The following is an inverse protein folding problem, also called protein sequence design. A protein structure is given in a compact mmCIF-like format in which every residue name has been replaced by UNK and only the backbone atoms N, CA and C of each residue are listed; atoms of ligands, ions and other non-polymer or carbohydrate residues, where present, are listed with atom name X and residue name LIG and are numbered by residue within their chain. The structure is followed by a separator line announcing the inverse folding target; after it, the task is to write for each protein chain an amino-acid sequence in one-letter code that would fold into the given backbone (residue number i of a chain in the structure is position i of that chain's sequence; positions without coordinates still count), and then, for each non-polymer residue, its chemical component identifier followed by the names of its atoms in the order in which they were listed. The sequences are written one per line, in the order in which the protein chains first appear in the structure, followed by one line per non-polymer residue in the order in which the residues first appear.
data_IF_308906583887
#
_entry.id   IF_308906583887
#
_cell.length_a   1.000
_cell.length_b   1.000
_cell.length_c   1.000
_cell.angle_alpha   90.00
_cell.angle_beta   90.00
_cell.angle_gamma   90.00
#
_symmetry.space_group_name_H-M   'P 1'
#
loop_
_entity.id
_entity.type
_entity.pdbx_description
1 polymer ?
#
# COMPACT_ATOMS: atom_id res chain seq x y z
N UNK A 1 44.70 -1.50 10.29
CA UNK A 1 44.40 -1.14 11.19
C UNK A 1 46.41 -1.68 11.89
N UNK A 2 47.38 -2.37 11.24
CA UNK A 2 49.06 -2.43 10.74
C UNK A 2 49.95 -0.64 11.48
N UNK A 3 48.71 -0.23 9.52
CA UNK A 3 49.59 1.65 9.56
C UNK A 3 49.37 2.29 10.99
N UNK A 4 47.79 1.98 11.55
CA UNK A 4 47.89 3.38 12.57
C UNK A 4 48.63 2.60 13.68
N UNK A 5 48.81 1.48 13.71
CA UNK A 5 50.17 1.23 15.15
C UNK A 5 51.70 1.08 15.23
N UNK A 6 52.00 1.28 14.11
CA UNK A 6 53.14 1.09 13.01
C UNK A 6 53.37 3.21 13.67
N UNK A 7 52.03 3.76 12.92
CA UNK A 7 52.18 5.54 13.61
C UNK A 7 52.20 5.49 15.03
N UNK A 8 51.53 4.64 15.53
CA UNK A 8 51.45 5.04 17.15
C UNK A 8 52.76 5.00 17.70
N UNK A 9 53.32 3.79 17.14
CA UNK A 9 54.83 3.42 17.73
C UNK A 9 55.40 4.53 17.01
N UNK A 10 55.86 5.00 15.69
CA UNK A 10 57.02 6.06 15.54
C UNK A 10 57.11 7.54 16.36
N UNK A 11 55.66 7.44 16.41
CA UNK A 11 55.48 8.97 17.45
C UNK A 11 55.54 8.50 18.72
N UNK A 12 55.60 7.46 19.99
CA UNK A 12 56.19 7.29 20.55
C UNK A 12 57.62 7.22 20.83
N UNK A 13 58.29 6.41 20.25
CA UNK A 13 59.83 6.74 19.47
C UNK A 13 60.54 8.18 19.29
N UNK A 14 59.76 8.65 19.18
CA UNK A 14 60.17 10.38 18.72
C UNK A 14 60.82 10.28 17.12
N UNK A 15 60.39 9.62 16.27
CA UNK A 15 60.35 9.22 15.01
C UNK A 15 59.58 9.79 14.06
N UNK A 16 59.97 11.54 13.81
CA UNK A 16 58.88 12.36 13.28
C UNK A 16 58.65 11.93 11.88
N UNK A 17 59.66 11.55 10.98
CA UNK A 17 59.77 11.52 9.89
C UNK A 17 58.99 10.04 8.80
N UNK A 18 59.15 9.25 9.95
CA UNK A 18 58.41 7.88 9.94
C UNK A 18 57.33 7.62 10.53
N UNK A 19 56.79 8.56 11.24
CA UNK A 19 55.36 9.11 11.53
C UNK A 19 54.98 9.97 10.76
N UNK A 20 55.19 10.56 9.83
CA UNK A 20 54.64 11.13 8.55
C UNK A 20 54.45 10.57 7.24
N UNK A 21 55.24 9.80 7.42
CA UNK A 21 55.06 8.36 6.27
C UNK A 21 54.03 7.48 6.59
N UNK A 22 54.09 6.49 8.28
CA UNK A 22 52.74 6.09 8.53
C UNK A 22 51.50 6.69 8.19
N UNK A 23 51.29 8.21 8.82
CA UNK A 23 50.13 8.59 8.81
C UNK A 23 49.72 9.20 7.55
N UNK A 24 50.64 9.23 6.32
CA UNK A 24 50.36 9.26 4.66
C UNK A 24 49.40 8.23 4.28
N UNK A 25 50.43 7.02 4.62
CA UNK A 25 50.05 5.62 4.53
C UNK A 25 48.42 5.82 5.10
N UNK A 26 47.94 5.85 5.79
CA UNK A 26 46.78 5.26 6.72
C UNK A 26 45.53 5.96 6.11
N UNK A 27 46.02 7.65 5.56
CA UNK A 27 45.61 8.72 4.74
C UNK A 27 45.10 7.95 3.53
N UNK A 28 45.68 8.00 3.00
CA UNK A 28 45.89 7.31 1.41
C UNK A 28 44.78 5.53 1.66
N UNK A 29 45.25 5.01 2.65
CA UNK A 29 44.11 3.78 2.98
C UNK A 29 43.06 3.83 3.26
N UNK A 30 42.96 4.53 3.68
CA UNK A 30 41.28 5.25 4.32
C UNK A 30 40.34 5.69 3.02
N UNK A 31 41.18 6.12 2.51
CA UNK A 31 40.71 7.11 1.06
C UNK A 31 40.14 6.13 0.11
N UNK A 32 41.41 5.06 -0.40
CA UNK A 32 40.54 3.90 -1.15
C UNK A 32 39.66 3.27 -0.57
N UNK A 33 39.72 2.62 0.62
CA UNK A 33 38.79 2.02 1.51
C UNK A 33 37.19 2.83 1.29
N UNK A 34 37.15 3.71 1.46
CA UNK A 34 35.61 4.73 1.49
C UNK A 34 35.24 4.36 -0.20
N UNK A 35 36.33 4.88 -0.96
CA UNK A 35 36.14 4.82 -2.73
C UNK A 35 35.33 3.24 -2.95
N UNK A 36 36.62 2.66 -2.50
CA UNK A 36 35.82 0.66 -2.83
C UNK A 36 34.69 0.92 -2.48
N UNK A 37 34.15 1.43 -1.10
CA UNK A 37 32.99 1.00 -0.50
C UNK A 37 31.75 1.79 -1.26
N UNK A 38 31.97 2.80 -1.89
CA UNK A 38 31.27 3.63 -2.57
C UNK A 38 30.86 2.98 -3.58
N UNK A 39 32.33 2.21 -4.56
CA UNK A 39 31.66 1.19 -5.77
C UNK A 39 31.25 -0.10 -5.27
N UNK A 40 31.50 -0.68 -4.20
CA UNK A 40 30.35 -1.89 -3.66
C UNK A 40 29.45 -1.74 -3.95
N UNK A 41 28.67 -0.70 -3.54
CA UNK A 41 27.78 -0.17 -3.02
C UNK A 41 26.53 0.09 -4.43
N UNK A 42 27.22 0.92 -4.87
CA UNK A 42 27.19 0.95 -6.75
C UNK A 42 26.60 -0.23 -7.36
N UNK A 43 27.55 -1.26 -7.16
CA UNK A 43 27.55 -2.14 -8.17
C UNK A 43 26.38 -3.39 -7.13
N UNK A 44 26.49 -2.97 -6.16
CA UNK A 44 25.37 -3.85 -5.08
C UNK A 44 24.20 -3.64 -5.98
N UNK A 45 23.60 -2.42 -6.29
CA UNK A 45 22.70 -1.45 -6.72
C UNK A 45 22.28 -2.38 -8.14
N UNK A 46 23.77 -2.35 -9.22
CA UNK A 46 23.17 -2.74 -10.20
C UNK A 46 23.28 -4.13 -10.32
N UNK A 47 23.75 -4.79 -9.18
CA UNK A 47 23.72 -6.29 -9.21
C UNK A 47 21.98 -7.00 -8.70
N UNK A 48 21.19 -6.20 -8.18
CA UNK A 48 20.09 -5.94 -7.89
C UNK A 48 18.89 -5.83 -8.82
N UNK A 49 19.60 -4.98 -9.60
CA UNK A 49 18.57 -4.61 -10.92
C UNK A 49 18.69 -5.75 -11.94
N UNK A 50 20.29 -5.93 -12.21
CA UNK A 50 20.47 -7.09 -13.09
C UNK A 50 19.63 -8.92 -12.05
N UNK A 51 19.76 -8.76 -11.13
CA UNK A 51 18.55 -10.07 -10.33
C UNK A 51 17.06 -9.67 -10.47
N UNK A 52 17.02 -8.67 -10.42
CA UNK A 52 15.65 -7.79 -10.53
C UNK A 52 15.14 -8.52 -12.45
N UNK A 53 15.81 -7.78 -13.33
CA UNK A 53 15.66 -8.28 -14.59
C UNK A 53 15.59 -9.87 -14.91
N UNK A 54 16.77 -10.67 -14.35
CA UNK A 54 16.32 -12.28 -14.51
C UNK A 54 15.29 -13.08 -14.19
N UNK A 55 14.91 -12.26 -12.85
CA UNK A 55 13.66 -12.81 -12.49
C UNK A 55 12.29 -12.21 -13.16
N UNK A 56 12.59 -11.11 -13.57
CA UNK A 56 11.04 -11.02 -14.48
C UNK A 56 11.35 -11.85 -16.10
N UNK A 57 12.69 -11.81 -16.55
CA UNK A 57 12.88 -12.20 -17.95
C UNK A 57 12.00 -13.93 -17.32
N UNK A 58 12.43 -14.49 -16.39
CA UNK A 58 11.71 -15.42 -16.30
C UNK A 58 10.24 -16.05 -16.01
N UNK A 59 9.49 -15.10 -15.34
CA UNK A 59 8.50 -14.91 -15.36
C UNK A 59 7.50 -14.80 -16.61
N UNK A 60 8.16 -13.75 -17.49
CA UNK A 60 7.95 -13.77 -18.85
C UNK A 60 7.70 -14.59 -20.13
N UNK A 61 9.30 -15.25 -19.78
CA UNK A 61 8.85 -16.99 -19.88
C UNK A 61 7.86 -17.60 -19.32
N UNK A 62 8.16 -17.83 -18.76
CA UNK A 62 6.43 -18.69 -17.96
C UNK A 62 5.08 -18.62 -18.41
N UNK A 63 5.20 -17.16 -18.38
CA UNK A 63 3.75 -16.02 -19.08
C UNK A 63 3.81 -16.44 -20.76
N UNK A 64 4.48 -16.11 -21.49
CA UNK A 64 4.68 -17.17 -22.54
C UNK A 64 4.27 -18.37 -23.25
N UNK A 65 4.96 -18.81 -22.27
CA UNK A 65 4.26 -20.39 -22.22
C UNK A 65 2.62 -21.01 -21.74
N UNK A 66 2.60 -20.41 -20.65
CA UNK A 66 0.95 -20.56 -20.57
C UNK A 66 0.05 -19.37 -20.91
N UNK A 67 0.38 -18.46 -21.86
CA UNK A 67 -0.32 -17.69 -22.60
C UNK A 67 -0.49 -18.70 -24.22
N UNK A 68 0.37 -19.62 -24.35
CA UNK A 68 -0.03 -20.62 -25.74
C UNK A 68 -0.59 -21.72 -25.14
N UNK A 69 -0.61 -21.96 -23.81
CA UNK A 69 -1.34 -22.92 -23.21
C UNK A 69 -3.26 -22.32 -23.05
N UNK A 70 -3.09 -21.19 -23.46
CA UNK A 70 -4.51 -20.55 -23.40
C UNK A 70 -4.74 -20.33 -24.76
N UNK A 71 -3.87 -20.55 -25.75
CA UNK A 71 -4.19 -20.28 -26.95
C UNK A 71 -4.65 -21.76 -27.69
N UNK A 72 -4.03 -22.74 -27.10
CA UNK A 72 -4.09 -24.11 -27.45
C UNK A 72 -5.51 -24.46 -27.05
N UNK A 73 -6.22 -23.51 -25.59
CA UNK A 73 -7.43 -24.69 -24.73
C UNK A 73 -8.90 -23.30 -25.36
N UNK A 74 -7.99 -22.08 -25.97
CA UNK A 74 -9.24 -21.62 -26.85
C UNK A 74 -9.15 -22.01 -28.11
N UNK A 75 -8.63 -23.06 -28.76
CA UNK A 75 -9.08 -23.74 -30.19
C UNK A 75 -9.30 -24.61 -29.88
N UNK A 76 -9.25 -25.88 -28.30
CA UNK A 76 -10.22 -26.70 -28.57
C UNK A 76 -11.59 -26.61 -27.58
N UNK A 77 -11.76 -25.05 -27.24
CA UNK A 77 -12.68 -24.51 -26.37
C UNK A 77 -14.02 -24.49 -26.96
N UNK A 78 -14.97 -25.75 -27.66
CA UNK A 78 -16.48 -25.67 -27.81
C UNK A 78 -16.88 -24.49 -27.49
N UNK A 79 -18.08 -23.44 -28.21
CA UNK A 79 -18.29 -22.40 -27.52
C UNK A 79 -19.63 -23.01 -26.23
N UNK A 80 -19.68 -24.35 -26.46
CA UNK A 80 -20.89 -24.94 -25.07
C UNK A 80 -20.00 -25.17 -24.11
N UNK A 81 -18.94 -25.05 -24.04
CA UNK A 81 -17.64 -25.22 -22.73
C UNK A 81 -18.12 -23.26 -22.43
N UNK A 82 -17.90 -22.60 -22.59
CA UNK A 82 -18.03 -20.95 -22.55
C UNK A 82 -19.40 -20.77 -21.88
N UNK A 83 -20.50 -21.74 -22.47
CA UNK A 83 -21.70 -21.48 -21.73
C UNK A 83 -21.50 -21.78 -20.23
N UNK A 84 -21.35 -22.98 -20.41
CA UNK A 84 -21.15 -24.15 -19.19
C UNK A 84 -20.43 -23.01 -17.93
N UNK A 85 -19.44 -22.20 -18.38
CA UNK A 85 -18.41 -21.69 -17.53
C UNK A 85 -18.70 -19.90 -16.82
N UNK A 86 -20.00 -19.67 -18.01
CA UNK A 86 -20.87 -18.46 -17.70
C UNK A 86 -21.97 -18.96 -16.46
N UNK A 87 -22.61 -20.14 -16.77
CA UNK A 87 -23.45 -20.22 -15.85
C UNK A 87 -22.83 -20.31 -14.22
N UNK A 88 -21.57 -21.05 -14.35
CA UNK A 88 -20.89 -21.46 -13.10
C UNK A 88 -20.64 -20.00 -12.68
N UNK A 89 -20.43 -19.36 -13.38
CA UNK A 89 -20.02 -17.67 -12.56
C UNK A 89 -21.25 -16.82 -12.34
N UNK A 90 -22.09 -17.16 -12.42
CA UNK A 90 -22.97 -16.68 -12.63
C UNK A 90 -23.59 -17.13 -11.26
N UNK A 91 -24.26 -18.57 -11.38
CA UNK A 91 -23.87 -19.27 -9.60
C UNK A 91 -22.95 -18.63 -8.40
N UNK A 92 -21.36 -18.16 -9.11
CA UNK A 92 -20.43 -18.02 -7.97
C UNK A 92 -20.50 -16.02 -7.47
N UNK A 93 -21.01 -15.54 -8.47
CA UNK A 93 -21.45 -14.62 -8.26
C UNK A 93 -22.93 -14.31 -7.42
N UNK A 94 -23.58 -14.92 -7.80
CA UNK A 94 -24.83 -15.17 -6.67
C UNK A 94 -24.13 -15.65 -4.94
N UNK A 95 -24.03 -16.77 -5.17
CA UNK A 95 -23.08 -17.17 -3.83
C UNK A 95 -22.30 -15.95 -2.83
N UNK A 96 -21.44 -15.16 -3.63
CA UNK A 96 -20.82 -14.17 -3.01
C UNK A 96 -21.46 -12.82 -2.75
N UNK A 97 -22.51 -12.50 -3.59
CA UNK A 97 -23.56 -11.69 -3.12
C UNK A 97 -24.13 -11.68 -1.67
N UNK A 98 -24.57 -13.53 -1.85
CA UNK A 98 -25.32 -14.05 -0.71
C UNK A 98 -24.70 -13.78 0.98
N UNK A 99 -22.84 -14.26 0.41
CA UNK A 99 -22.04 -14.42 1.56
C UNK A 99 -21.96 -13.04 2.10
N UNK A 100 -21.58 -11.72 0.90
CA UNK A 100 -21.42 -10.63 1.39
C UNK A 100 -22.64 -10.13 2.16
N UNK A 101 -23.61 -10.24 2.06
CA UNK A 101 -24.74 -9.70 2.43
C UNK A 101 -24.93 -10.23 3.88
N UNK A 102 -25.49 -11.62 4.20
CA UNK A 102 -25.24 -11.99 4.87
C UNK A 102 -24.00 -11.92 6.28
N UNK A 103 -22.54 -11.53 5.56
CA UNK A 103 -21.64 -10.89 6.21
C UNK A 103 -21.97 -9.28 6.66
N UNK A 104 -22.56 -9.06 5.70
CA UNK A 104 -22.90 -7.31 6.32
C UNK A 104 -23.90 -7.20 7.33
N UNK A 105 -24.97 -8.09 7.43
CA UNK A 105 -26.20 -8.27 8.29
C UNK A 105 -25.61 -8.65 9.64
N UNK A 106 -24.68 -9.72 9.89
CA UNK A 106 -23.77 -9.98 10.48
C UNK A 106 -23.12 -9.54 11.10
N UNK A 107 -22.19 -8.35 10.48
CA UNK A 107 -21.32 -7.26 10.70
C UNK A 107 -21.79 -6.18 11.15
N UNK A 108 -23.13 -5.49 10.09
CA UNK A 108 -23.96 -4.18 10.75
C UNK A 108 -24.33 -4.89 12.38
N UNK A 109 -24.98 -5.95 12.59
CA UNK A 109 -25.37 -6.22 13.83
C UNK A 109 -24.36 -5.95 15.14
N UNK A 110 -23.06 -6.76 15.06
CA UNK A 110 -21.94 -6.78 15.83
C UNK A 110 -21.37 -5.75 15.96
N UNK A 111 -21.53 -4.59 14.88
CA UNK A 111 -20.35 -3.09 14.44
C UNK A 111 -21.30 -1.89 15.31
N UNK A 112 -22.64 -2.02 15.16
CA UNK A 112 -23.23 -0.91 16.00
C UNK A 112 -23.52 -1.47 17.08
N UNK A 113 -22.55 -2.59 17.65
CA UNK A 113 -23.17 -2.92 19.31
C UNK A 113 -21.76 -2.54 19.94
N UNK A 114 -20.43 -2.87 18.79
CA UNK A 114 -19.20 -2.14 19.32
C UNK A 114 -18.74 -0.10 18.90
N UNK A 115 -19.76 -0.04 18.45
CA UNK A 115 -19.45 1.65 17.78
C UNK A 115 -20.14 2.26 18.95
N UNK A 116 -19.88 2.49 19.97
CA UNK A 116 -21.06 3.18 20.89
C UNK A 116 -21.45 4.86 19.95
N UNK A 117 -22.71 4.89 19.92
CA UNK A 117 -23.17 6.32 18.86
C UNK A 117 -22.66 7.84 19.34
N UNK A 118 -22.43 8.04 20.53
CA UNK A 118 -21.88 8.85 21.13
C UNK A 118 -20.21 9.52 20.02
N UNK A 119 -19.58 8.27 20.17
CA UNK A 119 -18.16 8.63 19.54
C UNK A 119 -18.03 8.52 17.94
N UNK A 120 -18.84 7.83 17.45
CA UNK A 120 -18.93 8.32 16.18
C UNK A 120 -19.76 9.74 15.74
N UNK A 121 -20.53 10.53 16.16
CA UNK A 121 -21.05 11.39 16.52
C UNK A 121 -19.90 12.55 17.12
N UNK A 122 -19.39 12.53 17.74
CA UNK A 122 -18.16 13.02 18.28
C UNK A 122 -17.21 13.20 16.65
N UNK A 123 -16.82 12.19 16.52
CA UNK A 123 -15.68 12.22 15.61
C UNK A 123 -16.63 12.87 14.04
N UNK A 124 -17.87 12.32 13.43
CA UNK A 124 -18.35 13.39 12.67
C UNK A 124 -18.44 14.74 13.08
N UNK A 125 -18.44 15.44 13.94
CA UNK A 125 -18.41 16.79 14.21
C UNK A 125 -16.74 16.85 14.50
N UNK A 126 -15.89 16.97 14.57
CA UNK A 126 -14.70 16.76 14.38
C UNK A 126 -14.24 17.00 12.86
N UNK A 127 -14.61 15.76 12.20
CA UNK A 127 -14.34 15.61 10.90
C UNK A 127 -14.81 16.83 9.76
N UNK A 128 -16.37 17.36 10.39
CA UNK A 128 -16.95 17.95 9.95
C UNK A 128 -16.29 19.92 10.18
N UNK A 129 -15.91 19.67 11.12
CA UNK A 129 -15.24 20.95 11.38
C UNK A 129 -13.66 21.25 10.49
N UNK A 130 -13.01 19.93 10.28
CA UNK A 130 -11.57 19.50 9.97
C UNK A 130 -11.86 20.00 8.65
N UNK A 131 -13.11 19.45 7.99
CA UNK A 131 -13.29 20.09 6.51
C UNK A 131 -14.39 21.20 6.11
N UNK A 132 -14.54 22.29 7.32
CA UNK A 132 -14.91 23.48 7.19
C UNK A 132 -16.47 23.41 7.01
N UNK A 133 -17.28 22.48 7.14
CA UNK A 133 -18.88 22.26 7.07
C UNK A 133 -19.35 23.06 7.54
N UNK A 134 -18.61 23.46 8.93
CA UNK A 134 -19.72 24.34 10.12
C UNK A 134 -19.55 25.67 9.44
N UNK A 135 -18.70 26.14 9.04
CA UNK A 135 -19.05 27.61 8.05
C UNK A 135 -19.55 27.65 7.17
N UNK A 136 -19.94 26.74 6.15
CA UNK A 136 -21.52 26.58 5.70
C UNK A 136 -22.23 26.55 6.17
N UNK A 137 -22.68 25.81 7.66
CA UNK A 137 -24.18 25.76 8.25
C UNK A 137 -24.28 27.04 8.78
N UNK A 138 -23.24 27.26 9.62
CA UNK A 138 -23.66 28.85 10.12
C UNK A 138 -23.44 30.39 8.85
N UNK A 139 -23.03 30.01 7.97
CA UNK A 139 -23.80 31.50 6.97
C UNK A 139 -24.66 30.69 5.73
N UNK A 140 -24.93 29.87 5.61
CA UNK A 140 -25.56 29.47 4.72
C UNK A 140 -27.39 29.29 5.12
N UNK A 141 -27.62 29.81 6.35
CA UNK A 141 -28.63 29.90 6.90
C UNK A 141 -29.32 31.55 6.05
N UNK A 142 -28.61 31.91 5.53
CA UNK A 142 -29.00 33.32 4.77
C UNK A 142 -28.73 32.02 2.71
N UNK A 143 -30.00 32.14 2.75
CA UNK A 143 -30.46 32.11 1.59
C UNK A 143 -29.92 31.20 0.51
N UNK A 144 -30.67 29.50 0.93
CA UNK A 144 -31.23 28.95 -0.44
C UNK A 144 -31.84 27.88 -0.32
N UNK A 145 -33.20 27.61 -1.51
CA UNK A 145 -34.19 27.07 -0.82
C UNK A 145 -34.22 25.38 -0.28
N UNK A 146 -34.29 24.84 0.98
CA UNK A 146 -34.43 22.99 1.12
C UNK A 146 -34.85 22.88 0.15
N UNK A 147 -34.27 21.67 -1.04
CA UNK A 147 -35.01 20.43 -1.05
C UNK A 147 -35.16 19.72 0.12
N UNK A 148 -36.20 19.52 0.91
CA UNK A 148 -36.66 18.89 1.12
C UNK A 148 -36.70 17.48 1.19
N UNK A 149 -34.94 16.90 1.78
CA UNK A 149 -34.93 15.06 1.52
C UNK A 149 -35.86 14.49 1.24
N UNK A 150 -36.22 13.49 0.48
CA UNK A 150 -37.68 12.10 0.32
C UNK A 150 -37.14 11.55 1.65
N UNK A 151 -36.02 11.00 2.23
CA UNK A 151 -36.56 10.78 3.18
C UNK A 151 -37.19 11.01 4.65
N UNK A 152 -37.10 12.20 4.69
CA UNK A 152 -37.90 13.31 5.87
C UNK A 152 -39.58 13.10 5.22
N UNK A 153 -39.76 13.26 3.94
CA UNK A 153 -41.20 12.96 3.76
C UNK A 153 -41.64 11.40 3.63
N UNK A 154 -40.06 10.31 3.49
CA UNK A 154 -40.97 9.26 3.90
C UNK A 154 -40.78 8.63 5.68
N UNK A 155 -40.15 9.50 6.21
CA UNK A 155 -40.42 9.20 7.40
C UNK A 155 -41.42 10.06 8.13
N UNK A 156 -42.02 11.21 7.73
CA UNK A 156 -43.42 11.22 7.90
C UNK A 156 -44.66 10.94 7.74
N UNK A 157 -44.61 10.52 6.55
CA UNK A 157 -45.60 9.44 6.01
C UNK A 157 -45.47 7.77 6.70
N UNK A 158 -44.74 7.50 7.48
CA UNK A 158 -44.41 6.03 8.20
C UNK A 158 -44.96 6.56 9.34
N UNK A 159 -44.61 7.62 10.25
CA UNK A 159 -45.50 8.25 11.48
C UNK A 159 -46.55 8.37 11.27
N UNK A 160 -47.09 8.83 9.89
CA UNK A 160 -48.73 8.61 10.16
C UNK A 160 -49.37 7.98 9.74
N UNK A 161 -49.06 6.57 9.45
CA UNK A 161 -49.15 5.56 8.70
C UNK A 161 -49.30 4.60 10.41
N UNK A 162 -48.50 4.91 11.04
CA UNK A 162 -48.10 4.04 12.57
C UNK A 162 -49.47 4.66 13.47
N UNK A 163 -49.81 6.08 13.43
CA UNK A 163 -50.56 6.16 14.35
C UNK A 163 -51.74 6.52 13.82
N UNK A 164 -52.34 5.57 12.92
CA UNK A 164 -53.33 5.32 12.31
C UNK A 164 -54.35 4.51 12.50
#
# INVERSE_FOLDING_TARGET
MKEKNKLKKAIQQGNEEGAQIYAENVIRKKTEALQLLKLSSRIDGVASQVQSAANRQQVMKAMGTAVRGIDNALKTMNVEKLTAITDQFQTQAEDVNVQTQYMQEAMGGAVTTMVPQDEMDLLKRQVADEAGIELKHKLGEAVAPQEESEDEMLTERLAKLRNA
#
